data_IF_117890911878
#
_entry.id   IF_117890911878
#
_cell.length_a   1.000
_cell.length_b   1.000
_cell.length_c   1.000
_cell.angle_alpha   90.00
_cell.angle_beta   90.00
_cell.angle_gamma   90.00
#
_symmetry.space_group_name_H-M   'P 1'
#
loop_
_entity.id
_entity.type
_entity.pdbx_description
1 polymer ?
#
# COMPACT_ATOMS: atom_id res chain seq x y z
N UNK A 1 -2.29 -6.65 18.33
CA UNK A 1 -0.89 -7.22 17.65
C UNK A 1 -1.33 -8.43 16.72
N UNK A 2 -1.21 -7.95 15.59
CA UNK A 2 -1.72 -9.09 14.54
C UNK A 2 -0.57 -9.85 14.06
N UNK A 3 -0.88 -11.25 13.87
CA UNK A 3 -0.03 -12.27 13.75
C UNK A 3 0.21 -12.12 12.30
N UNK A 4 1.86 -11.74 12.05
CA UNK A 4 2.43 -11.81 10.39
C UNK A 4 2.79 -12.87 9.93
N UNK A 5 3.04 -13.89 10.95
CA UNK A 5 3.99 -14.96 10.86
C UNK A 5 2.90 -16.13 9.55
N UNK A 6 3.65 -15.92 8.40
CA UNK A 6 2.86 -17.07 7.66
C UNK A 6 2.02 -16.46 7.07
N UNK A 7 1.80 -15.36 6.70
CA UNK A 7 0.67 -14.69 6.21
C UNK A 7 0.58 -14.80 4.17
N UNK A 8 -0.33 -14.98 3.54
CA UNK A 8 -0.43 -14.59 2.45
C UNK A 8 0.00 -13.22 1.86
N UNK A 9 0.55 -12.75 1.26
CA UNK A 9 1.00 -11.51 1.01
C UNK A 9 0.29 -10.36 -0.28
N UNK A 10 -0.46 -11.47 -0.55
CA UNK A 10 -1.64 -10.47 -1.40
C UNK A 10 -2.53 -9.72 -0.66
N UNK A 11 -3.28 -10.94 0.52
CA UNK A 11 -4.04 -9.66 1.29
C UNK A 11 -3.34 -9.15 2.85
N UNK A 12 -3.35 -7.87 1.99
CA UNK A 12 -2.71 -6.96 3.45
C UNK A 12 -3.35 -6.46 4.58
N UNK A 13 -3.28 -6.36 5.58
CA UNK A 13 -3.73 -5.70 6.36
C UNK A 13 -4.03 -3.82 6.53
N UNK A 14 -3.84 -3.52 4.97
CA UNK A 14 -4.02 -2.30 4.54
C UNK A 14 -5.25 -2.11 5.05
N UNK A 15 -6.15 -1.17 5.87
CA UNK A 15 -7.52 -1.26 5.94
C UNK A 15 -8.01 0.11 4.84
N UNK A 16 -8.64 -0.71 3.83
CA UNK A 16 -8.48 0.19 2.65
C UNK A 16 -9.76 1.27 3.25
N UNK A 17 -10.76 1.13 4.24
CA UNK A 17 -11.45 2.60 4.60
C UNK A 17 -10.06 3.85 5.25
N UNK A 18 -9.20 3.42 5.82
CA UNK A 18 -7.93 4.29 6.27
C UNK A 18 -7.59 4.71 5.32
N UNK A 19 -6.65 4.12 4.07
CA UNK A 19 -6.29 4.63 2.86
C UNK A 19 -7.45 5.54 2.18
N UNK A 20 -8.65 5.14 2.05
CA UNK A 20 -9.54 6.05 1.34
C UNK A 20 -9.15 7.28 2.54
N UNK A 21 -9.98 7.08 3.72
CA UNK A 21 -9.89 8.62 4.62
C UNK A 21 -8.82 9.37 4.18
N UNK A 22 -7.45 8.43 4.08
CA UNK A 22 -6.14 9.64 4.10
C UNK A 22 -6.31 10.11 2.81
N UNK A 23 -6.77 9.37 1.84
CA UNK A 23 -6.89 10.08 0.45
C UNK A 23 -7.86 10.89 0.45
N UNK A 24 -8.71 11.07 0.81
CA UNK A 24 -9.63 12.08 1.16
C UNK A 24 -9.81 13.09 1.45
N UNK A 25 -9.02 12.99 2.85
CA UNK A 25 -8.71 14.12 3.45
C UNK A 25 -7.36 14.91 2.96
N UNK A 26 -6.74 14.71 1.78
CA UNK A 26 -5.45 15.06 1.22
C UNK A 26 -5.91 15.76 -0.25
N UNK A 27 -7.31 15.18 -0.60
CA UNK A 27 -7.74 15.74 -1.65
C UNK A 27 -8.50 16.93 -1.17
N UNK A 28 -9.35 16.71 -0.41
CA UNK A 28 -10.24 18.06 0.46
C UNK A 28 -8.85 19.38 0.81
N UNK A 29 -8.09 18.82 1.29
CA UNK A 29 -7.07 19.73 2.02
C UNK A 29 -7.32 20.81 2.75
N UNK A 30 -8.49 20.86 3.18
CA UNK A 30 -9.56 22.23 4.37
C UNK A 30 -10.24 21.34 5.20
N UNK A 31 -9.93 22.20 6.37
CA UNK A 31 -10.62 21.75 7.30
C UNK A 31 -12.17 21.96 7.53
N UNK A 32 -12.99 23.30 6.68
CA UNK A 32 -13.79 23.70 6.42
C UNK A 32 -14.18 24.35 4.83
N UNK A 33 -14.18 23.25 4.07
CA UNK A 33 -14.38 23.37 2.88
C UNK A 33 -15.83 24.31 2.16
N UNK A 34 -15.69 25.12 1.22
CA UNK A 34 -17.36 25.46 0.52
C UNK A 34 -17.96 24.56 0.66
N UNK A 35 -19.61 24.57 0.82
CA UNK A 35 -20.41 22.92 0.10
C UNK A 35 -19.98 22.77 -1.27
N UNK A 36 -19.76 24.00 -2.23
CA UNK A 36 -20.16 23.47 -3.49
C UNK A 36 -18.27 23.07 -4.51
N UNK A 37 -17.81 23.15 -3.10
CA UNK A 37 -16.18 22.60 -3.45
C UNK A 37 -16.23 21.30 -3.02
N UNK A 38 -16.57 21.31 -1.77
CA UNK A 38 -16.81 19.76 -1.19
C UNK A 38 -17.89 19.04 -2.46
N UNK A 39 -18.90 19.10 -2.75
CA UNK A 39 -19.80 18.46 -3.96
C UNK A 39 -18.74 18.51 -5.45
N UNK A 40 -17.91 19.11 -5.54
CA UNK A 40 -17.26 18.60 -6.93
C UNK A 40 -16.32 18.19 -6.43
N UNK A 41 -15.71 17.92 -5.08
CA UNK A 41 -14.64 16.57 -5.14
C UNK A 41 -15.14 15.38 -5.28
N UNK A 42 -16.42 15.09 -4.39
CA UNK A 42 -17.30 14.20 -4.18
C UNK A 42 -17.76 13.18 -5.87
N UNK A 43 -17.99 14.66 -7.28
CA UNK A 43 -18.27 14.13 -8.10
C UNK A 43 -16.88 13.68 -8.72
N UNK A 44 -15.90 14.15 -8.68
CA UNK A 44 -14.99 14.01 -9.08
C UNK A 44 -13.89 12.31 -8.34
N UNK A 45 -14.21 12.05 -7.39
CA UNK A 45 -13.96 11.02 -6.46
C UNK A 45 -15.16 9.37 -7.38
N UNK A 46 -16.19 9.72 -7.30
CA UNK A 46 -17.06 9.35 -7.42
C UNK A 46 -17.14 8.57 -9.10
N UNK A 47 -16.61 9.54 -9.89
CA UNK A 47 -15.90 9.56 -11.80
C UNK A 47 -14.47 8.30 -11.58
N UNK A 48 -14.10 8.75 -10.72
CA UNK A 48 -12.74 8.23 -10.18
C UNK A 48 -13.36 6.59 -9.74
N UNK A 49 -13.67 6.11 -8.98
CA UNK A 49 -14.35 4.68 -8.28
C UNK A 49 -14.71 4.15 -9.33
N UNK A 50 -15.81 4.67 -10.23
CA UNK A 50 -16.79 4.00 -11.72
C UNK A 50 -15.13 3.87 -12.62
N UNK A 51 -14.55 5.11 -12.74
CA UNK A 51 -13.43 3.95 -13.73
C UNK A 51 -12.82 2.78 -13.39
N UNK A 52 -12.64 2.74 -12.07
CA UNK A 52 -11.35 2.08 -11.55
C UNK A 52 -12.46 0.55 -11.66
N UNK A 53 -13.82 0.59 -11.30
CA UNK A 53 -15.02 -0.21 -11.28
C UNK A 53 -14.99 -0.79 -13.10
N UNK A 54 -14.93 0.02 -13.96
CA UNK A 54 -15.03 -0.15 -15.29
C UNK A 54 -13.77 -1.00 -15.78
N UNK A 55 -12.79 -0.71 -15.32
CA UNK A 55 -11.46 -1.32 -15.48
C UNK A 55 -10.73 -2.72 -15.12
N UNK A 56 -11.92 -2.62 -14.08
CA UNK A 56 -11.49 -4.37 -13.20
C UNK A 56 -12.95 -5.19 -13.93
N UNK A 57 -13.77 -4.38 -14.23
CA UNK A 57 -14.94 -5.60 -15.14
C UNK A 57 -14.16 -5.98 -16.45
N UNK A 58 -13.02 -5.13 -17.12
CA UNK A 58 -12.35 -5.14 -18.27
C UNK A 58 -11.25 -6.22 -18.43
N UNK A 59 -11.26 -6.41 -17.30
CA UNK A 59 -9.77 -7.39 -16.79
C UNK A 59 -8.45 -6.58 -16.75
N UNK A 60 -8.59 -5.15 -16.63
CA UNK A 60 -6.99 -4.33 -16.84
C UNK A 60 -6.63 -4.17 -15.57
N UNK A 61 -5.13 -4.65 -15.77
CA UNK A 61 -4.26 -5.22 -15.06
C UNK A 61 -4.76 -3.81 -13.46
N UNK A 62 -4.68 -3.89 -12.54
CA UNK A 62 -4.02 -2.66 -11.58
C UNK A 62 -2.99 -2.36 -11.60
N UNK A 63 -3.48 -0.64 -11.52
CA UNK A 63 -2.12 0.02 -11.46
C UNK A 63 -0.99 -0.19 -10.33
N UNK A 64 0.20 -0.26 -11.63
CA UNK A 64 1.71 -0.47 -10.42
C UNK A 64 1.85 0.22 -9.36
N UNK A 65 1.85 -0.58 -8.05
CA UNK A 65 2.40 0.20 -6.76
C UNK A 65 3.62 0.99 -7.10
N UNK A 66 3.92 1.97 -6.77
CA UNK A 66 5.17 2.96 -6.37
C UNK A 66 6.45 2.55 -6.97
N UNK A 67 7.29 2.46 -7.26
CA UNK A 67 8.43 1.74 -7.51
C UNK A 67 9.00 1.37 -6.39
N UNK A 68 9.12 2.49 -5.55
CA UNK A 68 9.99 2.34 -3.82
C UNK A 68 9.09 1.61 -2.97
N UNK A 69 8.01 0.96 -2.89
CA UNK A 69 7.42 0.04 -2.37
C UNK A 69 7.51 -1.47 -2.98
N UNK A 70 7.60 -1.17 -4.33
CA UNK A 70 8.02 -2.51 -4.92
C UNK A 70 9.40 -2.96 -4.74
N UNK A 71 10.07 -2.33 -4.44
CA UNK A 71 11.77 -2.56 -4.40
C UNK A 71 11.98 -3.06 -2.63
N UNK A 72 11.47 -1.98 -1.92
CA UNK A 72 11.41 -2.59 -0.64
C UNK A 72 11.10 -4.73 -0.67
N UNK A 73 9.46 -4.26 -0.81
CA UNK A 73 8.95 -5.99 -1.13
C UNK A 73 10.01 -6.80 -1.75
N UNK A 74 10.25 -6.63 -2.89
CA UNK A 74 11.38 -7.37 -3.26
C UNK A 74 12.47 -7.70 -2.77
N UNK A 75 13.55 -6.69 -1.60
CA UNK A 75 14.16 -6.68 -0.48
C UNK A 75 13.83 -7.99 0.47
N UNK A 76 12.77 -7.64 1.28
CA UNK A 76 12.02 -7.90 1.94
C UNK A 76 11.47 -9.79 1.76
N UNK A 77 11.60 -10.09 1.10
CA UNK A 77 10.86 -10.93 0.21
C UNK A 77 12.42 -12.13 -0.31
N UNK A 78 13.11 -10.83 -0.48
CA UNK A 78 14.90 -12.03 -1.03
C UNK A 78 15.18 -12.10 0.85
N UNK A 79 15.29 -11.06 1.48
CA UNK A 79 15.69 -11.38 2.88
C UNK A 79 15.22 -12.69 3.70
N UNK A 80 13.24 -12.82 3.34
CA UNK A 80 12.65 -14.05 4.14
C UNK A 80 13.60 -15.46 3.31
N UNK A 81 13.57 -15.44 1.73
CA UNK A 81 14.17 -16.44 1.27
C UNK A 81 15.66 -16.73 1.78
N UNK A 82 16.70 -16.09 2.08
CA UNK A 82 17.74 -16.47 2.66
C UNK A 82 17.93 -16.64 3.51
N UNK A 83 17.05 -16.49 4.95
CA UNK A 83 16.53 -17.20 6.25
C UNK A 83 16.19 -18.56 6.17
N UNK A 84 15.06 -18.59 5.37
CA UNK A 84 14.33 -19.83 5.23
C UNK A 84 15.26 -20.89 4.82
N UNK A 85 15.96 -20.41 3.47
CA UNK A 85 17.56 -21.50 3.19
C UNK A 85 18.64 -21.41 3.81
N UNK A 86 18.33 -21.24 5.19
CA UNK A 86 19.59 -21.29 6.05
C UNK A 86 20.67 -20.69 6.15
N UNK A 87 21.18 -19.41 5.33
CA UNK A 87 21.76 -18.95 4.49
C UNK A 87 22.03 -17.38 5.21
N UNK A 88 21.30 -17.28 6.19
CA UNK A 88 21.31 -16.12 7.30
C UNK A 88 20.52 -16.26 8.41
N UNK A 89 21.19 -16.54 9.51
CA UNK A 89 20.62 -16.22 10.67
C UNK A 89 19.85 -14.99 11.20
N UNK A 90 19.10 -15.58 12.09
CA UNK A 90 17.86 -14.24 12.84
C UNK A 90 18.11 -13.10 13.00
N UNK A 91 19.04 -13.17 13.69
CA UNK A 91 19.92 -11.42 13.92
C UNK A 91 20.31 -10.68 12.81
N UNK A 92 20.72 -11.17 11.58
CA UNK A 92 21.13 -10.75 10.59
C UNK A 92 20.23 -10.78 9.75
N UNK A 93 19.37 -11.37 9.76
CA UNK A 93 18.06 -11.44 8.78
C UNK A 93 17.13 -10.51 9.37
N UNK A 94 17.15 -9.54 10.72
CA UNK A 94 16.89 -9.12 11.50
C UNK A 94 16.91 -7.60 10.84
N UNK A 95 18.38 -7.30 11.17
CA UNK A 95 19.23 -6.10 11.07
C UNK A 95 19.19 -5.63 9.43
N UNK A 96 19.26 -6.73 9.09
CA UNK A 96 19.09 -6.34 6.93
C UNK A 96 17.64 -5.99 6.69
N UNK A 97 16.53 -6.20 7.67
CA UNK A 97 15.11 -6.13 7.11
C UNK A 97 15.23 -4.30 7.93
N UNK A 98 14.92 -4.23 9.53
CA UNK A 98 15.18 -3.08 9.31
C UNK A 98 15.95 -1.72 8.65
N UNK A 99 17.43 -2.01 8.27
CA UNK A 99 17.91 -1.42 7.41
C UNK A 99 17.84 -0.64 6.07
N UNK A 100 16.34 -2.29 5.23
CA UNK A 100 15.99 -1.61 4.25
C UNK A 100 14.70 -0.49 5.27
N UNK A 101 13.97 -1.48 5.49
CA UNK A 101 12.81 -0.47 5.81
C UNK A 101 13.24 1.14 6.21
N UNK A 102 14.48 1.58 6.79
CA UNK A 102 14.65 2.91 6.97
C UNK A 102 15.65 3.54 5.88
N UNK A 103 16.08 2.58 4.40
CA UNK A 103 16.16 3.40 3.27
C UNK A 103 14.85 3.55 2.92
N UNK A 104 14.08 2.84 2.95
CA UNK A 104 12.80 3.39 2.49
C UNK A 104 11.87 4.29 2.55
N UNK A 105 11.23 3.73 4.10
CA UNK A 105 10.15 4.45 4.88
C UNK A 105 10.86 6.19 4.72
#
# INVERSE_FOLDING_TARGET
MWNVYNRNTDTRTNNHVEGFHQRWNNTIGRAHPPLWFFLQRMKDEQKTVEQTLASVARGDPPPPRRRKWRELERRITRLRQEYVDGRRSLDRCWCAVVHAIKTFV
#
